data_IF_049028457035
#
_entry.id   IF_049028457035
#
_cell.length_a   1.000
_cell.length_b   1.000
_cell.length_c   1.000
_cell.angle_alpha   90.00
_cell.angle_beta   90.00
_cell.angle_gamma   90.00
#
_symmetry.space_group_name_H-M   'P 1'
#
loop_
_entity.id
_entity.type
_entity.pdbx_description
1 polymer ?
#
# COMPACT_ATOMS: atom_id res chain seq x y z
N UNK A 1 -2.81 13.81 -9.56
CA UNK A 1 -2.12 12.97 -10.54
C UNK A 1 -0.85 11.92 -10.10
N UNK A 2 -0.77 10.33 -10.55
CA UNK A 2 0.14 9.76 -9.80
C UNK A 2 1.63 10.02 -10.64
N UNK A 3 2.52 9.98 -9.72
CA UNK A 3 3.68 10.34 -9.93
C UNK A 3 4.55 9.21 -10.84
N UNK A 4 3.68 7.94 -10.52
CA UNK A 4 4.14 6.71 -11.16
C UNK A 4 3.59 5.70 -11.83
N UNK A 5 3.12 5.66 -12.95
CA UNK A 5 2.32 4.80 -13.95
C UNK A 5 2.18 3.56 -14.42
N UNK A 6 2.03 2.44 -14.23
CA UNK A 6 2.65 1.48 -14.45
C UNK A 6 1.91 1.30 -15.78
N UNK A 7 2.47 1.00 -17.08
CA UNK A 7 2.25 0.50 -18.21
C UNK A 7 1.96 -0.37 -18.63
N UNK A 8 2.88 -1.38 -18.56
CA UNK A 8 2.57 -2.86 -18.51
C UNK A 8 3.34 -3.42 -17.65
N UNK A 9 2.64 -4.67 -17.51
CA UNK A 9 3.18 -6.32 -16.78
C UNK A 9 2.89 -7.61 -17.10
N UNK A 10 4.17 -7.67 -17.88
CA UNK A 10 3.94 -9.11 -18.74
C UNK A 10 4.34 -9.88 -17.88
N UNK A 11 3.87 -11.59 -17.61
CA UNK A 11 3.93 -12.70 -16.55
C UNK A 11 5.02 -13.75 -18.13
N UNK A 12 6.19 -13.92 -17.37
CA UNK A 12 7.15 -14.84 -18.26
C UNK A 12 6.78 -16.15 -17.75
N UNK A 13 7.25 -17.13 -18.91
CA UNK A 13 7.08 -18.57 -17.99
C UNK A 13 5.66 -18.68 -17.62
N UNK A 14 4.79 -18.86 -18.36
CA UNK A 14 3.46 -19.13 -17.66
C UNK A 14 2.67 -19.83 -18.62
N UNK A 15 1.69 -21.46 -18.35
CA UNK A 15 2.27 -21.81 -16.93
C UNK A 15 2.97 -22.80 -17.07
N UNK A 16 3.55 -22.51 -15.49
CA UNK A 16 4.62 -23.38 -14.88
C UNK A 16 4.69 -24.11 -14.00
N UNK A 17 5.48 -25.06 -13.64
CA UNK A 17 5.60 -25.95 -12.07
C UNK A 17 5.26 -24.63 -10.71
N UNK A 18 4.39 -25.38 -10.26
CA UNK A 18 4.07 -24.69 -8.66
C UNK A 18 5.47 -23.86 -8.29
N UNK A 19 6.92 -25.33 -8.06
CA UNK A 19 8.21 -24.67 -7.37
C UNK A 19 8.95 -23.98 -8.53
N UNK A 20 9.07 -23.60 -9.68
CA UNK A 20 9.10 -22.43 -10.38
C UNK A 20 8.98 -21.45 -10.01
N UNK A 21 10.55 -20.63 -10.46
CA UNK A 21 10.36 -19.02 -10.27
C UNK A 21 9.03 -18.11 -10.65
N UNK A 22 8.18 -17.21 -9.92
CA UNK A 22 8.27 -15.79 -10.71
C UNK A 22 9.05 -15.29 -11.53
N UNK A 23 8.36 -14.85 -12.69
CA UNK A 23 9.03 -14.03 -13.42
C UNK A 23 8.05 -12.56 -13.89
N UNK A 24 8.44 -11.56 -13.95
CA UNK A 24 7.53 -10.59 -14.17
C UNK A 24 8.60 -9.55 -14.72
N UNK A 25 8.16 -8.93 -16.23
CA UNK A 25 8.94 -7.60 -16.59
C UNK A 25 7.68 -6.39 -16.75
N UNK A 26 8.29 -5.88 -15.62
CA UNK A 26 7.30 -4.48 -15.37
C UNK A 26 7.81 -3.77 -16.33
N UNK A 27 7.05 -2.31 -16.51
CA UNK A 27 7.26 -1.22 -17.39
C UNK A 27 6.65 -0.50 -16.64
N UNK A 28 7.35 0.72 -16.84
CA UNK A 28 6.73 1.71 -15.88
C UNK A 28 6.57 3.32 -16.75
N UNK A 29 6.02 4.41 -15.94
CA UNK A 29 6.86 5.72 -16.40
C UNK A 29 6.62 6.66 -15.16
N UNK A 30 7.48 7.33 -15.04
CA UNK A 30 7.55 7.90 -13.77
C UNK A 30 7.63 9.35 -14.55
N UNK A 31 6.87 10.00 -14.00
CA UNK A 31 6.30 11.87 -14.78
C UNK A 31 7.01 12.84 -13.96
N UNK A 32 7.28 12.81 -12.48
CA UNK A 32 7.49 13.84 -11.55
C UNK A 32 8.90 12.88 -10.80
N UNK A 33 10.30 13.56 -10.85
CA UNK A 33 11.49 13.04 -10.22
C UNK A 33 11.15 12.66 -8.89
N UNK A 34 11.50 11.10 -8.32
CA UNK A 34 11.42 10.57 -6.86
C UNK A 34 12.45 10.93 -6.12
N UNK A 35 12.63 11.18 -5.05
CA UNK A 35 13.83 11.53 -4.62
C UNK A 35 14.45 10.10 -3.59
N UNK A 36 13.23 9.19 -3.39
CA UNK A 36 13.42 8.21 -2.63
C UNK A 36 13.30 6.97 -3.37
N UNK A 37 13.06 5.55 -3.05
CA UNK A 37 12.88 4.62 -3.73
C UNK A 37 11.40 4.08 -3.67
N UNK A 38 10.82 3.90 -4.95
CA UNK A 38 9.91 2.87 -5.27
C UNK A 38 10.15 1.25 -4.88
N UNK A 39 9.45 0.67 -3.41
CA UNK A 39 9.69 -0.31 -3.37
C UNK A 39 8.62 -1.09 -3.92
N UNK A 40 8.66 -2.46 -4.32
CA UNK A 40 8.17 -3.95 -5.75
C UNK A 40 8.04 -4.60 -4.78
N UNK A 41 6.96 -5.15 -4.05
CA UNK A 41 6.65 -6.28 -3.88
C UNK A 41 6.19 -7.33 -4.41
N UNK A 42 6.06 -8.34 -4.30
CA UNK A 42 5.52 -9.61 -4.85
C UNK A 42 4.89 -10.64 -3.68
N UNK A 43 3.96 -10.69 -4.12
CA UNK A 43 3.26 -11.76 -2.45
C UNK A 43 1.82 -12.69 -3.18
N UNK A 44 2.38 -13.57 -2.46
CA UNK A 44 1.45 -14.72 -2.77
C UNK A 44 0.60 -15.03 -1.49
N UNK A 45 -0.39 -15.16 -1.94
CA UNK A 45 -1.86 -15.14 -1.04
C UNK A 45 -2.11 -16.46 -0.86
N UNK A 46 -1.13 -17.18 0.68
CA UNK A 46 -1.05 -18.31 0.99
C UNK A 46 -2.91 -19.21 1.51
N UNK A 47 -3.64 -18.01 1.93
CA UNK A 47 -4.97 -18.16 2.22
C UNK A 47 -5.83 -17.10 2.01
N UNK A 48 -7.46 -17.12 1.18
CA UNK A 48 -8.10 -16.33 0.94
C UNK A 48 -9.09 -16.12 2.46
N UNK A 49 -8.54 -16.59 3.25
CA UNK A 49 -9.32 -16.16 4.53
C UNK A 49 -8.54 -15.62 5.61
N UNK A 50 -7.02 -15.82 5.27
CA UNK A 50 -6.17 -15.54 6.59
C UNK A 50 -4.78 -14.79 6.04
N UNK A 51 -4.76 -13.69 6.32
CA UNK A 51 -3.63 -12.65 5.80
C UNK A 51 -2.31 -13.18 6.57
N UNK A 52 -2.26 -14.18 7.27
CA UNK A 52 -1.34 -14.85 8.32
C UNK A 52 -0.47 -15.74 7.53
N UNK A 53 -1.10 -16.34 6.11
CA UNK A 53 -0.50 -17.24 5.35
C UNK A 53 0.29 -16.35 4.10
N UNK A 54 -0.06 -15.27 4.20
CA UNK A 54 0.85 -14.33 2.95
C UNK A 54 2.38 -14.10 3.03
N UNK A 55 2.62 -14.44 1.90
CA UNK A 55 4.00 -14.94 1.79
C UNK A 55 5.19 -13.74 0.89
N UNK A 56 5.22 -13.21 1.41
CA UNK A 56 6.13 -12.10 0.73
C UNK A 56 7.43 -12.67 -0.06
N UNK A 57 7.38 -13.15 -1.12
CA UNK A 57 8.35 -13.72 -2.05
C UNK A 57 9.36 -12.52 -2.95
N UNK A 58 9.43 -11.66 -2.88
CA UNK A 58 10.19 -10.61 -3.28
C UNK A 58 10.19 -9.41 -2.97
N UNK A 59 11.00 -8.59 -2.71
CA UNK A 59 11.02 -6.91 -2.25
C UNK A 59 12.08 -6.08 -2.93
N UNK A 60 11.89 -5.52 -4.21
CA UNK A 60 12.99 -5.03 -4.94
C UNK A 60 12.62 -3.46 -4.14
N UNK A 61 13.91 -2.69 -4.27
CA UNK A 61 14.18 -1.14 -3.97
C UNK A 61 14.65 -0.91 -5.08
N UNK A 62 13.55 0.59 -6.32
CA UNK A 62 14.13 1.14 -7.50
C UNK A 62 14.25 2.49 -7.09
N UNK A 63 15.29 3.37 -6.58
CA UNK A 63 15.73 4.70 -6.96
C UNK A 63 16.84 5.20 -6.35
N UNK A 64 17.11 6.49 -6.71
CA UNK A 64 16.53 7.62 -7.06
C UNK A 64 15.41 7.36 -8.64
N UNK A 65 14.48 7.71 -8.76
CA UNK A 65 13.83 7.74 -10.16
C UNK A 65 13.58 8.55 -10.53
N UNK A 66 14.49 9.47 -11.58
CA UNK A 66 13.82 10.32 -12.91
C UNK A 66 12.73 10.36 -13.21
N UNK A 67 12.39 11.07 -14.31
CA UNK A 67 11.37 11.55 -15.46
C UNK A 67 11.94 10.46 -16.24
N UNK A 68 11.08 9.38 -16.84
CA UNK A 68 11.37 8.39 -17.90
C UNK A 68 10.82 7.23 -17.81
N UNK A 69 11.08 6.39 -19.02
CA UNK A 69 10.18 5.14 -19.01
C UNK A 69 11.37 4.27 -18.30
N UNK A 70 10.95 3.69 -17.36
CA UNK A 70 11.89 2.03 -16.95
C UNK A 70 11.26 0.66 -17.78
N UNK A 71 11.89 -0.11 -17.41
CA UNK A 71 11.24 -1.54 -17.60
C UNK A 71 12.51 -2.73 -17.22
N UNK A 72 12.21 -3.20 -16.42
CA UNK A 72 12.98 -4.25 -15.44
C UNK A 72 12.26 -5.49 -15.36
N UNK A 73 12.91 -6.71 -15.24
CA UNK A 73 12.32 -8.37 -14.75
C UNK A 73 12.46 -8.13 -12.84
N UNK A 74 11.67 -8.73 -12.62
CA UNK A 74 11.60 -8.73 -11.12
C UNK A 74 11.10 -10.44 -11.11
N UNK A 75 12.35 -10.99 -10.81
CA UNK A 75 12.34 -12.36 -10.43
C UNK A 75 12.23 -13.22 -9.01
N UNK A 76 11.44 -13.98 -8.27
CA UNK A 76 10.80 -14.37 -6.94
C UNK A 76 10.86 -15.68 -6.67
N UNK A 77 11.46 -16.63 -5.90
CA UNK A 77 11.42 -17.95 -5.28
C UNK A 77 9.87 -18.07 -5.16
N UNK A 78 9.00 -19.89 -5.41
CA UNK A 78 8.11 -19.79 -5.51
C UNK A 78 7.76 -19.56 -3.37
N UNK A 79 6.16 -19.92 -3.42
CA UNK A 79 6.10 -19.90 -2.27
C UNK A 79 6.51 -21.35 -1.36
N UNK A 80 6.72 -21.00 -0.06
CA UNK A 80 6.53 -22.33 0.80
C UNK A 80 5.30 -23.06 0.66
N UNK A 81 5.07 -24.32 0.64
CA UNK A 81 4.02 -24.78 0.42
C UNK A 81 3.74 -25.31 1.93
N UNK A 82 4.65 -25.37 2.78
CA UNK A 82 4.16 -26.00 4.07
C UNK A 82 3.74 -24.57 4.83
N UNK A 83 3.95 -23.57 4.52
CA UNK A 83 3.05 -22.14 5.22
C UNK A 83 1.53 -21.89 4.07
N UNK A 84 1.37 -22.61 3.64
CA UNK A 84 0.23 -22.85 2.94
C UNK A 84 -1.08 -23.71 3.47
N UNK A 85 -2.38 -22.97 3.78
CA UNK A 85 -3.29 -24.21 4.12
C UNK A 85 -3.36 -25.51 3.06
N UNK A 86 -3.89 -26.77 3.79
CA UNK A 86 -3.55 -27.84 2.96
C UNK A 86 -4.90 -27.74 1.73
N UNK A 87 -5.84 -27.19 2.35
CA UNK A 87 -6.95 -26.83 1.13
C UNK A 87 -6.72 -25.58 -0.29
N UNK A 88 -5.48 -24.79 0.41
CA UNK A 88 -5.64 -23.53 -0.50
C UNK A 88 -4.60 -24.20 -1.44
N UNK A 89 -4.02 -25.04 -1.28
CA UNK A 89 -2.26 -25.55 -2.37
C UNK A 89 -3.46 -25.69 -3.82
N UNK A 90 -4.43 -26.64 -3.74
CA UNK A 90 -5.42 -26.78 -5.11
C UNK A 90 -6.02 -25.65 -4.99
N UNK A 91 -6.66 -25.46 -6.91
CA UNK A 91 -7.37 -24.41 -6.87
C UNK A 91 -7.06 -23.18 -6.96
N UNK A 92 -8.18 -21.82 -7.21
CA UNK A 92 -7.59 -20.46 -7.47
C UNK A 92 -7.22 -19.78 -5.82
N UNK A 93 -6.28 -19.23 -6.38
CA UNK A 93 -5.49 -17.86 -5.50
C UNK A 93 -5.04 -16.70 -5.73
N UNK A 94 -4.49 -16.21 -5.49
CA UNK A 94 -4.29 -14.75 -5.58
C UNK A 94 -2.63 -14.43 -5.82
N UNK A 95 -2.19 -13.88 -6.51
CA UNK A 95 -1.16 -13.13 -6.72
C UNK A 95 -1.03 -11.56 -6.39
N UNK A 96 0.35 -11.10 -5.91
CA UNK A 96 -0.31 -9.55 -5.41
C UNK A 96 0.57 -8.84 -6.42
N UNK A 97 0.96 -8.09 -7.04
CA UNK A 97 2.57 -7.40 -7.28
C UNK A 97 1.95 -5.84 -6.87
N UNK A 98 2.63 -5.40 -5.82
CA UNK A 98 2.60 -4.20 -5.48
C UNK A 98 3.27 -2.98 -5.27
N UNK A 99 3.28 -1.37 -5.53
CA UNK A 99 4.42 -0.82 -5.53
C UNK A 99 4.03 0.36 -4.59
N UNK A 100 5.00 0.65 -3.86
CA UNK A 100 5.35 1.38 -2.59
C UNK A 100 5.98 2.72 -2.54
N UNK A 101 5.70 3.77 -2.47
CA UNK A 101 6.79 4.83 -2.35
C UNK A 101 6.38 5.28 -0.67
N UNK A 102 7.81 5.95 -0.05
CA UNK A 102 7.84 6.32 1.43
C UNK A 102 6.98 5.30 2.53
N UNK A 103 7.26 4.01 2.20
CA UNK A 103 6.16 3.24 2.80
C UNK A 103 4.58 3.37 2.51
N UNK A 104 4.28 4.34 1.31
CA UNK A 104 2.56 4.21 1.18
C UNK A 104 2.57 3.53 -0.04
N UNK A 105 1.94 2.42 -0.22
CA UNK A 105 1.57 1.45 -1.51
C UNK A 105 0.73 2.58 -2.25
N UNK A 106 0.91 2.65 -3.47
CA UNK A 106 0.06 3.52 -4.84
C UNK A 106 -0.55 2.89 -5.63
N UNK A 107 -0.31 1.69 -5.82
CA UNK A 107 -0.45 0.63 -6.70
C UNK A 107 -0.56 -0.85 -6.42
N UNK A 108 -1.62 -1.85 -6.55
CA UNK A 108 -1.68 -3.09 -6.56
C UNK A 108 -2.04 -3.62 -7.81
N UNK A 109 -1.10 -4.19 -8.35
CA UNK A 109 -1.92 -5.82 -9.39
C UNK A 109 -1.91 -7.04 -8.80
N UNK A 110 -3.16 -7.03 -8.58
CA UNK A 110 -3.98 -8.81 -8.68
C UNK A 110 -3.80 -9.71 -9.79
N UNK A 111 -3.59 -11.04 -10.00
CA UNK A 111 -3.55 -12.11 -10.69
C UNK A 111 -4.68 -13.02 -9.87
N UNK A 112 -5.07 -13.45 -10.73
CA UNK A 112 -5.67 -15.12 -10.13
C UNK A 112 -4.58 -16.02 -10.88
N UNK A 113 -4.33 -16.91 -9.59
CA UNK A 113 -3.18 -17.97 -10.02
C UNK A 113 -4.13 -19.61 -10.12
N UNK A 114 -4.06 -20.29 -10.75
CA UNK A 114 -5.00 -21.60 -10.86
C UNK A 114 -3.77 -23.11 -10.72
N UNK A 115 -3.77 -23.13 -9.37
CA UNK A 115 -3.26 -24.49 -9.24
C UNK A 115 -3.71 -25.57 -9.23
N UNK A 116 -3.35 -26.79 -10.41
CA UNK A 116 -3.76 -27.74 -10.71
C UNK A 116 -2.87 -29.03 -11.16
N UNK A 117 -3.59 -29.99 -10.84
CA UNK A 117 -2.41 -31.24 -11.22
C UNK A 117 -2.45 -31.08 -13.00
N UNK A 118 -1.16 -31.28 -13.36
CA UNK A 118 -1.10 -31.51 -15.06
C UNK A 118 -1.80 -32.84 -15.27
N UNK A 119 -1.78 -34.02 -14.79
CA UNK A 119 -2.22 -35.45 -14.90
C UNK A 119 -3.49 -35.16 -14.82
N UNK A 120 -4.27 -35.95 -15.67
CA UNK A 120 -5.31 -36.14 -15.58
C UNK A 120 -6.46 -36.90 -14.51
N UNK A 121 -5.68 -37.70 -14.39
CA UNK A 121 -5.68 -38.74 -12.82
C UNK A 121 -5.50 -38.61 -11.86
N UNK A 122 -4.45 -37.87 -11.91
CA UNK A 122 -4.82 -37.03 -10.23
C UNK A 122 -5.66 -35.97 -10.22
N UNK A 123 -6.67 -34.95 -11.00
CA UNK A 123 -7.35 -34.14 -11.48
C UNK A 123 -8.40 -35.18 -10.87
N UNK A 124 -8.94 -36.28 -11.06
CA UNK A 124 -10.17 -36.71 -11.05
C UNK A 124 -10.25 -37.74 -10.02
N UNK A 125 -9.46 -38.15 -9.40
CA UNK A 125 -9.09 -39.12 -8.22
C UNK A 125 -7.73 -38.46 -7.34
N UNK A 126 -7.76 -36.79 -7.16
CA UNK A 126 -6.54 -36.67 -5.89
C UNK A 126 -6.04 -37.15 -4.93
N UNK A 127 -5.40 -36.91 -4.75
CA UNK A 127 -4.77 -38.24 -3.55
C UNK A 127 -4.98 -37.37 -1.79
N UNK A 128 -4.79 -38.31 -1.15
CA UNK A 128 -5.18 -37.30 0.43
C UNK A 128 -4.59 -36.40 0.88
N UNK A 129 -3.16 -36.54 0.55
CA UNK A 129 -1.77 -35.52 0.29
C UNK A 129 -1.57 -34.79 -0.96
N UNK A 130 -1.38 -33.53 -0.79
CA UNK A 130 -0.99 -32.72 -2.16
C UNK A 130 0.36 -32.97 -2.73
N UNK A 131 0.47 -33.46 -3.74
CA UNK A 131 1.96 -33.89 -4.47
C UNK A 131 1.97 -32.60 -5.16
N UNK A 132 2.75 -31.46 -4.20
CA UNK A 132 3.47 -30.33 -5.06
C UNK A 132 4.14 -30.38 -6.24
N UNK A 133 5.58 -31.44 -6.15
CA UNK A 133 6.00 -31.53 -7.32
C UNK A 133 5.19 -31.67 -8.53
N UNK A 134 3.60 -32.22 -8.52
CA UNK A 134 3.24 -32.27 -9.70
C UNK A 134 1.88 -31.26 -9.83
N UNK A 135 1.64 -30.04 -9.05
CA UNK A 135 1.20 -28.89 -9.65
C UNK A 135 1.63 -28.26 -10.41
N UNK A 136 0.78 -27.88 -11.46
CA UNK A 136 0.77 -27.00 -12.69
C UNK A 136 0.55 -25.70 -11.67
N UNK A 137 1.25 -24.56 -11.77
CA UNK A 137 0.38 -23.35 -11.65
C UNK A 137 0.60 -22.32 -13.13
N UNK A 138 -0.99 -21.51 -13.26
CA UNK A 138 -1.22 -20.81 -13.97
C UNK A 138 -1.49 -19.28 -13.48
N UNK A 139 -1.14 -18.12 -13.84
CA UNK A 139 -1.57 -17.08 -13.49
C UNK A 139 -2.21 -16.53 -14.51
N UNK A 140 -3.55 -15.98 -14.56
CA UNK A 140 -4.58 -15.82 -14.99
C UNK A 140 -4.11 -14.00 -15.90
N UNK A 141 -3.56 -14.36 -16.61
CA UNK A 141 -2.91 -12.77 -17.16
C UNK A 141 -4.08 -11.71 -17.91
N UNK A 142 -4.73 -11.99 -18.50
CA UNK A 142 -6.21 -11.57 -19.02
C UNK A 142 -6.82 -10.58 -18.37
N UNK A 143 -7.02 -10.41 -17.11
CA UNK A 143 -7.75 -10.25 -16.82
C UNK A 143 -7.33 -9.34 -14.85
N UNK A 144 -6.06 -8.70 -15.37
CA UNK A 144 -5.62 -8.51 -14.05
C UNK A 144 -6.33 -7.35 -13.26
N UNK A 145 -6.68 -7.78 -11.69
CA UNK A 145 -7.10 -6.57 -11.12
C UNK A 145 -6.34 -5.67 -10.56
N UNK A 146 -6.05 -4.23 -11.34
CA UNK A 146 -5.74 -2.90 -10.77
C UNK A 146 -6.50 -2.32 -9.76
N UNK A 147 -5.82 -1.94 -8.67
CA UNK A 147 -6.28 -1.03 -7.27
C UNK A 147 -5.08 -0.01 -7.26
N UNK A 148 -5.94 1.25 -7.45
CA UNK A 148 -4.60 2.51 -7.17
C UNK A 148 -5.51 3.07 -5.84
N UNK A 149 -4.19 3.68 -5.35
CA UNK A 149 -4.28 4.07 -3.91
C UNK A 149 -3.85 5.66 -4.23
N UNK A 150 -4.70 6.76 -3.83
CA UNK A 150 -3.93 8.18 -3.68
C UNK A 150 -3.42 7.94 -2.55
N UNK A 151 -2.03 8.35 -2.71
CA UNK A 151 -0.59 8.94 -1.81
C UNK A 151 -0.54 10.19 -2.13
N UNK A 152 0.81 10.52 -0.89
CA UNK A 152 1.47 12.02 -1.74
C UNK A 152 2.84 11.62 -1.92
N UNK A 153 3.18 11.62 -3.03
CA UNK A 153 5.08 11.86 -3.60
C UNK A 153 6.10 12.74 -3.00
N UNK A 154 5.26 14.02 -2.78
CA UNK A 154 5.71 15.35 -2.36
C UNK A 154 5.40 15.83 -0.95
N UNK A 155 5.33 15.12 -0.07
CA UNK A 155 5.64 15.40 1.43
C UNK A 155 6.16 16.81 1.28
N UNK A 156 5.51 17.95 1.78
CA UNK A 156 6.24 19.14 1.81
C UNK A 156 7.27 18.89 3.13
N UNK A 157 8.40 19.59 3.08
CA UNK A 157 9.17 19.58 3.98
C UNK A 157 8.28 20.29 5.24
N UNK A 158 7.13 20.00 6.17
CA UNK A 158 6.79 20.85 7.04
C UNK A 158 8.01 20.73 8.84
N UNK A 159 8.92 20.90 8.28
CA UNK A 159 9.90 21.34 9.63
C UNK A 159 10.42 22.76 9.47
N UNK A 160 9.66 23.31 8.77
CA UNK A 160 9.96 24.75 9.04
C UNK A 160 8.67 25.80 9.35
N UNK A 161 9.58 25.57 10.84
CA UNK A 161 8.24 26.05 11.82
C UNK A 161 7.97 27.48 11.09
N UNK A 162 6.70 27.86 10.57
CA UNK A 162 6.17 29.34 11.24
C UNK A 162 4.79 29.32 11.76
N UNK A 163 4.87 29.42 13.24
CA UNK A 163 3.64 30.05 13.80
C UNK A 163 3.01 31.00 13.03
N UNK A 164 1.87 31.04 12.56
CA UNK A 164 1.33 31.57 12.12
C UNK A 164 1.07 33.25 13.04
N UNK A 165 0.67 34.22 11.88
CA UNK A 165 1.34 35.66 12.88
C UNK A 165 -0.38 35.65 13.57
N UNK A 166 0.24 36.47 14.82
CA UNK A 166 -0.78 36.77 15.66
C UNK A 166 -1.68 37.64 14.98
N UNK A 167 -2.94 37.99 14.73
CA UNK A 167 -3.92 38.52 14.42
C UNK A 167 -3.94 40.18 14.91
N UNK A 168 -3.58 40.98 14.38
CA UNK A 168 -3.41 42.49 14.68
C UNK A 168 -5.01 42.78 15.07
N UNK A 169 -5.24 43.27 16.66
CA UNK A 169 -6.16 43.80 16.81
C UNK A 169 -5.46 45.27 16.98
N UNK A 170 -5.51 46.96 16.56
CA UNK A 170 -5.04 47.87 16.84
C UNK A 170 -5.01 48.42 18.59
N UNK A 171 -4.28 48.77 19.02
CA UNK A 171 -3.98 49.59 20.10
C UNK A 171 -4.53 50.88 20.24
N UNK A 172 -5.48 51.50 20.34
CA UNK A 172 -5.40 52.74 21.29
C UNK A 172 -6.53 52.93 22.90
N UNK A 173 -5.29 52.90 23.70
CA UNK A 173 -4.70 53.49 24.53
C UNK A 173 -5.24 54.57 25.67
N UNK A 174 -5.05 55.19 26.55
CA UNK A 174 -4.76 56.14 27.38
C UNK A 174 -6.41 55.77 28.40
N UNK A 175 -6.40 55.47 30.12
CA UNK A 175 -5.23 56.06 30.80
C UNK A 175 -6.22 56.24 32.28
N UNK A 176 -5.01 56.12 33.63
CA UNK A 176 -5.17 56.61 34.67
C UNK A 176 -5.55 55.83 35.86
N UNK A 177 -4.40 55.18 36.40
CA UNK A 177 -3.79 55.06 37.84
C UNK A 177 -5.15 55.12 39.27
N UNK A 178 -4.93 54.22 40.00
CA UNK A 178 -4.65 53.93 40.93
C UNK A 178 -5.75 53.79 42.10
N UNK A 179 -6.04 52.82 43.03
CA UNK A 179 -5.93 52.44 44.10
C UNK A 179 -7.01 52.66 45.65
N UNK A 180 -7.81 51.91 46.00
CA UNK A 180 -8.00 52.21 47.47
C UNK A 180 -9.48 52.06 47.72
N UNK A 181 -10.04 50.67 48.30
CA UNK A 181 -10.55 50.69 49.68
C UNK A 181 -12.13 51.01 50.37
N UNK A 182 -12.77 50.07 50.61
CA UNK A 182 -14.26 50.45 51.83
C UNK A 182 -14.85 50.79 51.55
N UNK A 183 -16.11 49.55 52.22
CA UNK A 183 -17.11 50.17 52.97
C UNK A 183 -18.68 50.66 52.76
N UNK A 184 -19.21 49.59 53.21
CA UNK A 184 -20.50 49.87 53.85
C UNK A 184 -21.35 51.25 53.24
N UNK A 185 -22.79 51.05 53.06
CA UNK A 185 -23.82 51.66 54.13
C UNK A 185 -25.51 51.54 53.12
N UNK A 186 -26.24 50.51 53.80
CA UNK A 186 -27.38 50.85 53.46
C UNK A 186 -28.29 51.63 54.41
N UNK A 187 -29.16 52.61 54.47
CA UNK A 187 -30.33 52.50 54.43
C UNK A 187 -31.34 53.32 53.40
N UNK A 188 -33.05 52.54 53.47
CA UNK A 188 -34.20 52.58 53.66
C UNK A 188 -34.74 54.39 53.29
N UNK A 189 -35.51 54.60 52.23
CA UNK A 189 -37.00 54.95 52.34
C UNK A 189 -37.27 56.42 52.34
N UNK A 190 -38.49 56.76 51.77
CA UNK A 190 -40.04 57.53 51.94
C UNK A 190 -39.71 58.71 50.89
N UNK A 191 -40.44 59.51 50.04
CA UNK A 191 -41.69 59.43 50.35
C UNK A 191 -42.13 60.31 48.85
N UNK A 192 -43.22 59.86 48.32
CA UNK A 192 -44.45 60.94 48.04
C UNK A 192 -44.24 61.83 46.50
N UNK A 193 -45.06 62.30 46.00
CA UNK A 193 -46.68 62.46 46.60
C UNK A 193 -47.20 61.73 45.60
#
# INVERSE_FOLDING_TARGET
MSAVNITNVTVLDNPASFLAPFQFEISYECVTPLKDDLEWKLIYVGSAEDETYDQLLESVLVGPVNVGNYRFVLQADPPDPSKIREEDLIGVTVLLLTCSYLGQEFVRVGYYVNNDYDDEQLREEPPQKVLVDRVQRNILTDKPRVTKFPINFHPENNESGEQGPPADHPIEADGNEEQLVSSLDHPSGEEGP
#
